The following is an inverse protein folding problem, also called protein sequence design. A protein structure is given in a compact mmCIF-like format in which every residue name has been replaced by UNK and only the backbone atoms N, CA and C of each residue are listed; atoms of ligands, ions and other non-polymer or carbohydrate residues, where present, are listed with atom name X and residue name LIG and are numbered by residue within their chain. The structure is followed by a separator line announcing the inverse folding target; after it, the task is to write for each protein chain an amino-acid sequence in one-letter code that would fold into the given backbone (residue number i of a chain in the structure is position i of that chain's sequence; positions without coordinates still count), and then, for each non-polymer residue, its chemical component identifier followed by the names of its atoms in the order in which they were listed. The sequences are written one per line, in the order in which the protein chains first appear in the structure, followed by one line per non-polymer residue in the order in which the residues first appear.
data_IF_364092251573
#
_entry.id   IF_364092251573
#
_cell.length_a   1.000
_cell.length_b   1.000
_cell.length_c   1.000
_cell.angle_alpha   90.00
_cell.angle_beta   90.00
_cell.angle_gamma   90.00
#
_symmetry.space_group_name_H-M   'P 1'
#
loop_
_entity.id
_entity.type
_entity.pdbx_description
1 polymer ?
#
# COMPACT_ATOMS: atom_id res chain seq x y z
N UNK A 1 9.57 -7.89 -20.84
CA UNK A 1 8.54 -7.81 -20.53
C UNK A 1 7.91 -9.50 -19.90
N UNK A 2 9.08 -9.86 -19.09
CA UNK A 2 8.62 -11.24 -19.18
C UNK A 2 8.89 -11.71 -17.24
N UNK A 3 8.97 -10.69 -16.33
CA UNK A 3 8.98 -10.84 -15.26
C UNK A 3 7.54 -11.10 -14.18
N UNK A 4 6.82 -10.75 -14.50
CA UNK A 4 5.47 -10.76 -13.84
C UNK A 4 4.53 -11.21 -13.48
N UNK A 5 4.57 -12.25 -14.26
CA UNK A 5 3.83 -14.07 -14.43
C UNK A 5 4.25 -14.74 -13.57
N UNK A 6 5.31 -14.85 -13.31
CA UNK A 6 6.27 -16.43 -12.03
C UNK A 6 6.08 -15.72 -10.90
N UNK A 7 5.92 -14.44 -10.47
CA UNK A 7 5.49 -13.93 -9.20
C UNK A 7 4.00 -14.13 -9.16
N UNK A 8 3.15 -13.62 -10.02
CA UNK A 8 1.99 -13.62 -9.43
C UNK A 8 1.44 -15.16 -9.52
N UNK A 9 2.01 -15.93 -10.87
CA UNK A 9 2.00 -17.30 -10.29
C UNK A 9 2.00 -18.06 -8.94
N UNK A 10 3.31 -17.43 -8.45
CA UNK A 10 3.79 -17.95 -7.32
C UNK A 10 2.77 -17.54 -5.88
N UNK A 11 2.39 -16.07 -5.91
CA UNK A 11 0.88 -15.53 -5.35
C UNK A 11 -0.29 -16.38 -5.50
N UNK A 12 -0.48 -16.73 -6.62
CA UNK A 12 -2.05 -17.49 -7.10
C UNK A 12 -1.94 -18.50 -6.35
N UNK A 13 -0.62 -19.20 -6.12
CA UNK A 13 -0.52 -20.43 -5.62
C UNK A 13 -0.33 -20.50 -4.29
N UNK A 14 0.27 -19.84 -3.54
CA UNK A 14 0.05 -19.41 -2.26
C UNK A 14 -1.33 -19.43 -1.87
N UNK A 15 -1.89 -17.98 -2.35
CA UNK A 15 -3.49 -17.79 -1.48
C UNK A 15 -4.34 -19.19 -2.03
N UNK A 16 -3.70 -19.86 -3.05
CA UNK A 16 -4.51 -21.04 -3.10
C UNK A 16 -4.71 -21.94 -1.95
N UNK A 17 -3.41 -22.27 -1.73
CA UNK A 17 -3.00 -22.88 -1.17
C UNK A 17 -3.16 -23.13 0.67
N UNK A 18 -3.08 -21.79 1.27
CA UNK A 18 -4.08 -21.26 2.56
C UNK A 18 -5.35 -21.60 2.54
N UNK A 19 -6.01 -20.79 1.58
CA UNK A 19 -7.82 -21.31 1.28
C UNK A 19 -7.58 -22.58 1.63
N UNK A 20 -7.14 -23.81 0.72
CA UNK A 20 -7.52 -25.11 1.24
C UNK A 20 -6.82 -25.86 2.45
N UNK A 21 -5.61 -24.94 3.04
CA UNK A 21 -5.58 -25.21 4.31
C UNK A 21 -6.75 -24.80 5.21
N UNK A 22 -6.94 -23.40 5.43
CA UNK A 22 -8.39 -22.87 6.01
C UNK A 22 -9.50 -23.58 5.74
N UNK A 23 -9.74 -24.30 5.10
CA UNK A 23 -11.04 -24.80 4.54
C UNK A 23 -10.91 -26.85 5.13
N UNK A 24 -9.47 -27.10 5.19
CA UNK A 24 -9.62 -28.14 5.96
C UNK A 24 -9.31 -28.07 7.13
N UNK A 25 -9.24 -26.82 7.76
CA UNK A 25 -8.97 -26.49 9.42
C UNK A 25 -10.19 -25.90 9.94
N UNK A 26 -11.69 -26.09 9.45
CA UNK A 26 -12.89 -25.34 9.41
C UNK A 26 -13.00 -23.88 9.69
N UNK A 27 -11.75 -23.12 9.07
CA UNK A 27 -11.31 -21.84 9.19
C UNK A 27 -12.42 -21.39 8.38
N UNK A 28 -12.91 -19.74 8.65
CA UNK A 28 -13.60 -19.25 7.86
C UNK A 28 -12.70 -18.37 6.27
N UNK A 29 -14.09 -18.70 5.21
CA UNK A 29 -13.38 -18.03 3.76
C UNK A 29 -13.26 -16.35 3.89
N UNK A 30 -11.63 -16.23 3.86
CA UNK A 30 -10.98 -15.13 3.83
C UNK A 30 -11.75 -14.38 2.66
N UNK A 31 -12.74 -13.46 3.18
CA UNK A 31 -13.50 -12.16 2.06
C UNK A 31 -11.93 -11.67 1.43
N UNK A 32 -12.64 -11.49 -0.39
CA UNK A 32 -11.30 -11.31 -0.67
C UNK A 32 -11.24 -9.44 -0.11
N UNK A 33 -9.85 -9.01 -0.50
CA UNK A 33 -9.74 -7.80 -0.32
C UNK A 33 -10.90 -6.86 -0.40
N UNK A 34 -11.59 -6.10 0.19
CA UNK A 34 -12.48 -5.25 0.05
C UNK A 34 -11.76 -4.20 -1.05
N UNK A 35 -11.80 -3.58 -2.16
CA UNK A 35 -11.65 -2.20 -2.95
C UNK A 35 -12.13 -1.44 -2.50
N UNK A 36 -11.66 -0.75 -1.82
CA UNK A 36 -12.15 0.72 -1.20
C UNK A 36 -11.71 1.84 -2.11
N UNK A 37 -12.70 2.53 -2.85
CA UNK A 37 -12.02 3.76 -3.45
C UNK A 37 -12.80 4.49 -2.67
N UNK A 38 -12.05 5.65 -2.52
CA UNK A 38 -12.03 7.33 -1.82
C UNK A 38 -11.67 7.95 -2.31
N UNK A 39 -12.59 8.80 -3.11
CA UNK A 39 -13.06 10.49 -3.88
C UNK A 39 -12.98 11.07 -3.06
N UNK A 40 -11.78 12.57 -3.14
CA UNK A 40 -12.04 13.50 -2.27
C UNK A 40 -11.44 14.74 -3.08
N UNK A 41 -12.13 16.00 -2.73
CA UNK A 41 -11.37 17.11 -3.28
C UNK A 41 -10.21 17.77 -3.00
N UNK A 42 -9.12 16.53 -2.84
CA UNK A 42 -7.88 17.34 -1.70
C UNK A 42 -6.88 16.19 -2.93
N UNK A 43 -5.75 17.27 -3.23
CA UNK A 43 -4.76 17.03 -4.00
C UNK A 43 -3.64 16.14 -2.72
N UNK A 44 -4.17 14.82 -3.56
CA UNK A 44 -2.99 13.77 -2.30
C UNK A 44 -2.40 13.00 -3.56
N UNK A 45 -0.68 13.31 -3.50
CA UNK A 45 0.25 13.02 -4.43
C UNK A 45 1.26 12.90 -4.28
N UNK A 46 2.62 12.40 -4.47
CA UNK A 46 4.06 12.71 -4.23
C UNK A 46 4.52 13.24 -5.32
N UNK A 47 4.61 15.02 -4.82
CA UNK A 47 5.16 15.83 -5.86
C UNK A 47 6.26 14.95 -6.58
N UNK A 48 6.57 15.81 -7.86
CA UNK A 48 8.10 16.28 -8.22
C UNK A 48 9.54 16.16 -8.10
N UNK A 49 8.93 17.71 -7.44
CA UNK A 49 10.31 18.13 -6.18
C UNK A 49 10.55 17.39 -5.08
N UNK A 50 9.56 16.97 -4.40
CA UNK A 50 9.85 15.77 -3.23
C UNK A 50 10.19 14.71 -3.78
N UNK A 51 10.30 13.91 -4.33
CA UNK A 51 11.13 12.94 -5.34
C UNK A 51 11.09 12.87 -6.71
N UNK A 52 12.29 13.22 -6.84
CA UNK A 52 13.03 13.72 -8.55
C UNK A 52 13.04 12.63 -9.53
N UNK A 53 13.44 11.22 -8.47
CA UNK A 53 13.65 10.11 -9.59
C UNK A 53 11.80 9.32 -9.83
N UNK A 54 11.78 9.15 -10.74
CA UNK A 54 10.43 8.46 -10.59
C UNK A 54 10.67 6.99 -9.98
N UNK A 55 11.88 6.09 -9.87
CA UNK A 55 11.72 4.71 -9.15
C UNK A 55 11.63 5.25 -7.78
N UNK A 56 11.99 6.53 -7.35
CA UNK A 56 11.81 7.10 -5.91
C UNK A 56 10.28 7.24 -5.55
N UNK A 57 9.45 7.87 -6.39
CA UNK A 57 7.93 8.00 -6.44
C UNK A 57 7.27 7.32 -6.03
N UNK A 58 7.90 5.87 -7.16
CA UNK A 58 7.30 4.47 -6.81
C UNK A 58 7.33 3.60 -5.95
N UNK A 59 8.57 4.20 -4.99
CA UNK A 59 9.00 3.36 -3.67
C UNK A 59 7.58 4.12 -2.71
N UNK A 60 7.85 4.98 -2.83
CA UNK A 60 7.17 6.03 -1.90
C UNK A 60 5.31 5.70 -2.34
N UNK A 61 4.80 5.59 -2.96
CA UNK A 61 3.80 4.90 -3.55
C UNK A 61 3.54 3.78 -2.59
N UNK A 62 4.57 2.38 -2.96
CA UNK A 62 4.13 1.32 -2.94
C UNK A 62 4.43 1.31 -1.05
N UNK A 63 5.23 2.13 -0.51
CA UNK A 63 5.16 1.82 0.45
C UNK A 63 4.35 2.24 1.25
N UNK A 64 3.41 3.34 0.91
CA UNK A 64 2.26 4.00 1.40
C UNK A 64 0.71 2.61 1.28
N UNK A 65 1.33 2.28 0.07
CA UNK A 65 -0.19 1.64 -0.51
C UNK A 65 -0.41 0.16 0.46
N UNK A 66 1.22 -0.22 1.09
CA UNK A 66 1.30 -1.47 1.85
C UNK A 66 1.21 -1.33 2.93
N UNK A 67 0.80 0.09 3.43
CA UNK A 67 0.65 0.01 5.29
C UNK A 67 -1.12 -0.82 5.36
N UNK A 68 -0.61 -0.91 6.22
CA UNK A 68 -2.19 -1.63 6.62
C UNK A 68 -2.31 -1.47 8.62
N UNK A 69 -1.14 -0.22 9.14
CA UNK A 69 -1.62 -0.04 10.72
C UNK A 69 -1.44 1.18 10.59
N UNK A 70 -2.18 1.71 12.05
CA UNK A 70 -1.34 3.36 12.63
C UNK A 70 0.10 3.63 12.20
N UNK A 71 0.43 2.40 12.76
CA UNK A 71 1.99 2.30 13.08
C UNK A 71 3.25 2.23 12.03
N UNK A 72 2.18 1.08 10.86
CA UNK A 72 2.75 1.01 9.50
C UNK A 72 2.96 2.77 8.78
N UNK A 73 1.69 3.38 9.15
CA UNK A 73 1.44 4.72 8.52
C UNK A 73 2.81 5.77 8.90
N UNK A 74 2.93 5.88 10.30
CA UNK A 74 3.86 6.55 10.96
C UNK A 74 5.18 6.08 10.96
N UNK A 75 5.59 4.51 10.71
CA UNK A 75 6.57 4.19 9.99
C UNK A 75 6.89 4.58 8.98
N UNK A 76 5.85 4.80 7.64
CA UNK A 76 6.52 5.12 6.29
C UNK A 76 6.37 6.72 6.28
N UNK A 77 5.71 7.76 7.50
CA UNK A 77 6.19 9.20 7.81
C UNK A 77 7.67 9.26 8.20
N UNK A 78 7.91 8.86 8.78
CA UNK A 78 9.33 8.76 9.37
C UNK A 78 10.42 8.14 8.20
N UNK A 79 9.82 7.25 7.32
CA UNK A 79 11.14 6.91 6.39
C UNK A 79 11.07 7.71 5.13
N UNK A 80 9.80 8.45 5.21
CA UNK A 80 9.71 9.32 4.02
C UNK A 80 11.09 10.80 4.27
N UNK A 81 10.13 11.44 5.32
CA UNK A 81 10.91 12.01 6.26
C UNK A 81 12.85 12.02 6.39
N UNK A 82 12.93 11.26 6.73
CA UNK A 82 14.67 10.72 6.52
C UNK A 82 15.00 10.47 5.57
N UNK A 83 14.67 10.16 4.37
CA UNK A 83 14.78 9.57 3.22
C UNK A 83 14.97 11.27 1.84
N UNK A 84 13.78 12.18 2.02
CA UNK A 84 13.19 13.04 1.20
C UNK A 84 13.45 14.30 1.86
N UNK A 85 13.46 14.75 3.48
CA UNK A 85 13.47 16.06 4.13
C UNK A 85 11.54 15.70 4.33
N UNK A 86 11.48 17.14 4.49
CA UNK A 86 9.91 17.53 5.36
C UNK A 86 8.96 16.96 4.19
N UNK A 87 7.77 16.52 5.09
CA UNK A 87 6.78 16.15 4.20
C UNK A 87 5.92 17.03 3.64
N UNK A 88 6.00 17.29 2.45
CA UNK A 88 4.99 18.13 1.57
C UNK A 88 3.67 18.26 1.83
N UNK A 89 2.41 19.47 1.85
CA UNK A 89 1.11 18.79 2.01
C UNK A 89 0.21 17.55 0.97
N UNK A 90 0.50 17.38 0.00
CA UNK A 90 0.23 17.01 -0.25
C UNK A 90 0.40 15.28 -1.08
N UNK A 91 1.63 15.10 0.49
CA UNK A 91 2.34 13.86 0.67
C UNK A 91 1.60 13.70 1.99
N UNK A 92 1.16 14.54 2.51
CA UNK A 92 0.45 14.29 4.23
C UNK A 92 -1.00 13.93 3.99
N UNK A 93 -1.64 14.78 2.56
CA UNK A 93 -2.54 14.27 2.47
C UNK A 93 -3.12 12.63 1.95
N UNK A 94 -2.26 12.20 1.46
CA UNK A 94 -2.08 11.16 0.43
C UNK A 94 -2.04 10.06 2.22
N UNK A 95 -1.26 10.18 3.11
CA UNK A 95 -0.76 9.58 4.31
C UNK A 95 -2.06 9.19 5.21
N UNK A 96 -3.04 10.56 4.76
CA UNK A 96 -4.78 10.73 5.05
C UNK A 96 -5.26 9.88 4.68
N UNK A 97 -5.36 10.10 3.43
CA UNK A 97 -6.14 9.02 2.73
C UNK A 97 -6.13 7.62 3.08
N UNK A 98 -4.70 7.04 2.91
CA UNK A 98 -4.16 5.92 3.43
C UNK A 98 -4.85 5.41 4.79
N UNK A 99 -4.20 6.15 5.58
CA UNK A 99 -5.28 5.61 6.75
C UNK A 99 -6.80 5.51 7.08
N UNK A 100 -7.51 6.59 6.09
CA UNK A 100 -9.13 6.30 5.66
C UNK A 100 -9.28 5.17 5.38
N UNK A 101 -8.71 4.81 4.56
CA UNK A 101 -9.12 3.32 3.74
C UNK A 101 -8.70 2.29 4.88
N UNK A 102 -8.30 2.53 5.65
CA UNK A 102 -7.92 1.52 6.64
C UNK A 102 -8.92 1.28 7.29
N UNK A 103 -10.40 2.48 7.57
CA UNK A 103 -11.16 2.43 8.75
C UNK A 103 -12.47 2.13 7.81
N UNK A 104 -12.53 1.90 6.54
CA UNK A 104 -13.53 1.58 5.92
C UNK A 104 -13.42 0.03 5.87
#
# INVERSE_FOLDING_TARGET
IAGVGFDLYVRMVGEAVADYRAQMEGGVEEEPPLEVKIELPVDAHVPHDYAPGERLRLQAYRAIASASSEDDIRAVREELTDRYGPLPEPVENLLLVAGLRMLA
#
